data_IF_011134477534
#
_entry.id   IF_011134477534
#
_cell.length_a   1.000
_cell.length_b   1.000
_cell.length_c   1.000
_cell.angle_alpha   90.00
_cell.angle_beta   90.00
_cell.angle_gamma   90.00
#
_symmetry.space_group_name_H-M   'P 1'
#
loop_
_entity.id
_entity.type
_entity.pdbx_description
1 polymer ?
#
# COMPACT_ATOMS: atom_id res chain seq x y z
N UNK A 1 -44.85 -9.97 1.23
CA UNK A 1 -43.51 -10.30 0.31
C UNK A 1 -42.36 -9.51 0.60
N UNK A 2 -41.07 -9.62 2.03
CA UNK A 2 -40.29 -8.74 1.92
C UNK A 2 -38.97 -8.84 1.89
N UNK A 3 -38.63 -8.07 1.25
CA UNK A 3 -37.38 -7.21 0.42
C UNK A 3 -36.56 -7.26 1.63
N UNK A 4 -35.91 -7.92 1.97
CA UNK A 4 -34.71 -7.18 2.78
C UNK A 4 -33.54 -6.82 1.57
N UNK A 5 -33.44 -5.29 1.79
CA UNK A 5 -32.58 -4.75 1.62
C UNK A 5 -31.31 -4.77 2.12
N UNK A 6 -30.35 -5.17 2.66
CA UNK A 6 -29.24 -5.20 3.45
C UNK A 6 -27.98 -3.84 2.23
N UNK A 7 -28.51 -2.35 2.86
CA UNK A 7 -27.64 -1.40 1.99
C UNK A 7 -26.22 -1.58 2.96
N UNK A 8 -25.20 -2.37 2.02
CA UNK A 8 -23.98 -2.58 2.31
C UNK A 8 -23.33 -1.13 1.86
N UNK A 9 -23.33 -0.09 2.45
CA UNK A 9 -22.58 1.54 2.35
C UNK A 9 -21.11 0.81 1.79
N UNK A 10 -20.33 0.07 1.05
CA UNK A 10 -19.52 0.42 0.46
C UNK A 10 -19.03 1.40 0.28
N UNK A 11 -18.14 2.43 1.20
CA UNK A 11 -17.66 3.84 0.42
C UNK A 11 -16.63 3.32 -0.54
N UNK A 12 -17.21 3.79 -1.43
CA UNK A 12 -16.44 3.84 -2.98
C UNK A 12 -15.03 4.06 -2.84
N UNK A 13 -13.74 3.91 -2.96
CA UNK A 13 -12.72 4.89 -2.70
C UNK A 13 -12.04 5.30 -4.52
N UNK A 14 -12.23 6.67 -3.80
CA UNK A 14 -11.52 7.48 -5.41
C UNK A 14 -10.42 6.82 -5.57
N UNK A 15 -10.23 6.48 -7.42
CA UNK A 15 -9.06 5.86 -8.17
C UNK A 15 -7.95 7.06 -7.75
N UNK A 16 -7.00 6.70 -7.59
CA UNK A 16 -5.60 7.61 -7.18
C UNK A 16 -4.35 7.21 -6.06
N UNK A 17 -3.67 7.92 -6.10
CA UNK A 17 -2.11 7.32 -5.13
C UNK A 17 -3.06 7.13 -3.63
N UNK A 18 -2.18 5.68 -3.23
CA UNK A 18 -2.56 4.89 -2.42
C UNK A 18 -2.16 5.94 -0.60
N UNK A 19 -1.16 6.71 -1.38
CA UNK A 19 -0.83 7.36 0.08
C UNK A 19 -1.24 8.60 -0.11
N UNK A 20 -2.15 8.96 -0.58
CA UNK A 20 -3.29 10.24 -0.29
C UNK A 20 -4.27 9.98 0.25
N UNK A 21 -4.84 8.62 -0.24
CA UNK A 21 -5.83 8.00 0.16
C UNK A 21 -5.63 7.75 2.26
N UNK A 22 -4.59 6.87 1.89
CA UNK A 22 -4.09 6.95 3.48
C UNK A 22 -3.87 8.11 4.48
N UNK A 23 -3.48 9.20 4.04
CA UNK A 23 -3.39 10.59 4.38
C UNK A 23 -4.84 10.83 5.06
N UNK A 24 -5.61 11.01 4.15
CA UNK A 24 -7.51 11.26 4.60
C UNK A 24 -7.74 10.54 5.37
N UNK A 25 -7.70 8.56 5.34
CA UNK A 25 -8.11 8.28 6.33
C UNK A 25 -7.52 8.10 7.75
N UNK A 26 -6.52 9.00 8.01
CA UNK A 26 -5.84 9.12 9.25
C UNK A 26 -5.95 10.75 9.95
N UNK A 27 -7.23 11.59 8.93
CA UNK A 27 -7.29 12.94 9.07
C UNK A 27 -5.60 13.80 9.09
N UNK A 28 -4.87 13.61 8.31
CA UNK A 28 -3.84 14.20 8.19
C UNK A 28 -3.82 15.27 7.27
N UNK A 29 -2.72 15.72 7.30
CA UNK A 29 -2.46 17.01 6.04
C UNK A 29 -1.98 16.58 4.70
N UNK A 30 -0.58 15.85 5.15
CA UNK A 30 0.27 15.73 4.27
C UNK A 30 1.27 13.96 4.69
N UNK A 31 1.61 13.76 3.37
CA UNK A 31 2.07 12.22 3.89
C UNK A 31 3.64 12.37 4.65
N UNK A 32 3.88 13.66 4.69
CA UNK A 32 4.77 14.17 5.59
C UNK A 32 4.47 13.77 7.50
N UNK A 33 3.86 13.94 7.36
CA UNK A 33 3.20 13.57 8.95
C UNK A 33 3.33 12.44 9.46
N UNK A 34 3.74 11.94 8.57
CA UNK A 34 3.24 10.24 8.75
C UNK A 34 4.93 9.50 9.15
N UNK A 35 5.94 10.51 8.48
CA UNK A 35 7.13 10.04 9.32
C UNK A 35 7.35 10.01 10.65
N UNK A 36 6.53 9.93 11.47
CA UNK A 36 6.25 9.77 13.02
C UNK A 36 6.20 8.00 13.01
N UNK A 37 5.90 7.39 11.97
CA UNK A 37 5.21 6.10 12.10
C UNK A 37 3.81 6.11 12.08
N UNK A 38 3.35 4.79 12.00
CA UNK A 38 1.77 4.51 12.63
C UNK A 38 1.64 3.95 13.65
N UNK A 39 1.14 3.95 14.66
CA UNK A 39 0.27 3.22 15.62
C UNK A 39 -0.08 2.56 15.43
N UNK A 40 0.18 1.12 16.67
CA UNK A 40 -0.32 0.20 15.78
C UNK A 40 -2.43 0.16 15.54
N UNK A 41 -2.57 0.78 16.28
CA UNK A 41 -4.45 1.18 15.99
C UNK A 41 -4.36 1.72 14.58
N UNK A 42 -3.93 2.98 13.96
CA UNK A 42 -3.71 3.43 13.06
C UNK A 42 -3.84 2.59 11.65
N UNK A 43 -2.44 1.71 11.65
CA UNK A 43 -2.04 0.87 11.18
C UNK A 43 -3.53 -0.67 10.84
N UNK A 44 -3.85 -0.99 11.97
CA UNK A 44 -4.99 -1.93 11.91
C UNK A 44 -6.25 -1.15 11.38
N UNK A 45 -6.19 0.00 11.39
CA UNK A 45 -7.45 0.99 11.11
C UNK A 45 -7.70 1.02 9.22
N UNK A 46 -6.28 1.38 9.02
CA UNK A 46 -5.63 1.33 7.17
C UNK A 46 -5.90 0.41 6.39
N UNK A 47 -5.39 -1.20 7.34
CA UNK A 47 -5.35 -2.32 7.19
C UNK A 47 -6.62 -2.49 6.38
N UNK A 48 -7.46 -2.31 7.78
CA UNK A 48 -8.70 -3.03 7.56
C UNK A 48 -9.82 -2.34 6.12
N UNK A 49 -9.05 -0.89 6.31
CA UNK A 49 -9.76 -0.42 4.90
C UNK A 49 -9.31 -0.62 3.87
N UNK A 50 -7.91 -0.72 3.38
CA UNK A 50 -7.36 -1.48 2.31
C UNK A 50 -7.16 -2.54 1.92
N UNK A 51 -7.30 -3.15 2.49
CA UNK A 51 -7.88 -5.09 2.49
C UNK A 51 -9.02 -5.34 1.49
N UNK A 52 -8.69 -5.84 0.64
CA UNK A 52 -9.40 -6.77 -0.25
C UNK A 52 -9.87 -5.21 -2.09
N UNK A 53 -8.54 -3.83 -1.75
CA UNK A 53 -8.70 -3.34 -2.49
C UNK A 53 -8.11 -3.67 -3.71
N UNK A 54 -8.59 -3.19 -5.06
CA UNK A 54 -7.76 -2.97 -6.59
C UNK A 54 -6.75 -2.27 -6.84
N UNK A 55 -5.04 -2.12 -6.79
CA UNK A 55 -4.31 -1.52 -7.27
C UNK A 55 -3.30 -1.63 -8.53
N UNK A 56 -3.35 -0.77 -9.25
CA UNK A 56 -2.00 -0.83 -9.81
C UNK A 56 -0.63 -0.02 -9.35
N UNK A 57 0.19 -0.34 -10.10
CA UNK A 57 1.38 0.05 -10.01
C UNK A 57 2.20 1.20 -10.84
N UNK A 58 2.73 1.86 -10.73
CA UNK A 58 3.43 2.96 -11.42
C UNK A 58 5.03 3.15 -11.83
N UNK A 59 5.32 2.41 -10.90
CA UNK A 59 7.01 1.91 -11.49
C UNK A 59 7.39 1.39 -12.64
N UNK A 60 6.75 0.57 -13.37
CA UNK A 60 6.36 0.29 -14.66
C UNK A 60 5.44 0.11 -15.75
N UNK A 61 6.14 1.22 -16.75
CA UNK A 61 5.10 1.89 -17.73
C UNK A 61 4.28 0.99 -18.31
N UNK A 62 4.45 -0.08 -18.91
CA UNK A 62 4.37 -1.50 -19.65
C UNK A 62 3.29 -2.37 -18.60
N UNK A 63 3.45 -2.62 -17.53
CA UNK A 63 2.77 -3.78 -17.02
C UNK A 63 1.67 -3.06 -15.97
N UNK A 64 -0.07 -3.16 -16.85
CA UNK A 64 -1.46 -2.67 -16.57
C UNK A 64 -1.57 -3.69 -15.52
N UNK A 65 -0.79 -5.26 -15.02
CA UNK A 65 -0.98 -5.70 -13.93
C UNK A 65 -1.84 -5.15 -12.90
N UNK A 66 -2.89 -5.65 -12.45
CA UNK A 66 -4.18 -5.59 -11.34
C UNK A 66 -3.64 -6.38 -10.11
N UNK A 67 -3.24 -5.88 -8.72
CA UNK A 67 -2.90 -6.24 -7.75
C UNK A 67 -4.04 -6.36 -6.54
N UNK A 68 -3.93 -7.22 -5.71
CA UNK A 68 -5.15 -7.06 -4.39
C UNK A 68 -4.77 -7.14 -2.97
N UNK A 69 -5.07 -5.69 -2.64
CA UNK A 69 -4.57 -5.84 -0.94
C UNK A 69 -4.96 -7.01 -0.42
N UNK A 70 -3.65 -7.73 0.55
CA UNK A 70 -4.43 -8.49 1.24
C UNK A 70 -3.86 -7.73 2.64
N UNK A 71 -2.34 -7.60 2.60
CA UNK A 71 -2.52 -6.97 4.02
C UNK A 71 -1.06 -5.48 3.75
N UNK A 72 -1.22 -4.92 5.22
CA UNK A 72 0.41 -4.40 4.83
C UNK A 72 1.49 -4.94 6.22
N UNK A 73 2.41 -3.87 5.90
CA UNK A 73 3.55 -4.85 6.78
C UNK A 73 3.82 -4.08 7.85
N UNK A 74 4.06 -5.04 8.84
CA UNK A 74 4.30 -4.23 10.29
C UNK A 74 5.63 -3.09 10.54
N UNK A 75 6.40 -3.46 9.34
CA UNK A 75 7.99 -2.40 9.01
C UNK A 75 7.64 -1.66 8.20
N UNK A 76 8.26 -0.26 7.81
CA UNK A 76 8.77 0.31 7.06
C UNK A 76 9.36 -0.36 5.57
N UNK A 77 8.99 -0.12 4.25
CA UNK A 77 9.79 0.10 3.41
C UNK A 77 11.05 -0.34 3.67
N UNK A 78 11.99 1.05 3.82
CA UNK A 78 13.44 0.71 4.00
C UNK A 78 13.79 -0.71 5.19
N UNK A 79 13.15 -1.27 6.15
CA UNK A 79 13.49 -2.18 7.13
C UNK A 79 12.37 -3.55 6.15
N UNK A 80 11.86 -3.41 5.70
CA UNK A 80 11.04 -4.72 5.22
C UNK A 80 11.93 -5.91 4.30
N UNK A 81 12.29 -6.75 4.74
CA UNK A 81 13.15 -7.49 4.00
C UNK A 81 12.68 -8.44 3.22
N UNK A 82 12.88 -9.18 1.96
CA UNK A 82 12.69 -10.33 1.08
C UNK A 82 13.96 -10.59 0.75
N UNK A 83 13.54 -12.00 0.38
CA UNK A 83 14.07 -12.84 -0.50
C UNK A 83 14.03 -12.64 -1.59
N UNK A 84 15.12 -12.77 -2.53
CA UNK A 84 15.87 -12.48 -4.20
C UNK A 84 16.36 -13.24 -4.19
N UNK A 85 16.32 -14.49 -5.17
CA UNK A 85 17.18 -15.19 -5.74
C UNK A 85 18.17 -15.61 -4.60
N UNK A 86 17.92 -16.12 -3.35
CA UNK A 86 19.01 -16.18 -2.35
C UNK A 86 19.30 -15.12 -2.04
N UNK A 87 20.00 -13.66 -2.54
CA UNK A 87 19.68 -12.74 -1.52
C UNK A 87 18.89 -12.14 -0.72
N UNK A 88 19.26 -11.83 0.83
CA UNK A 88 17.63 -11.08 1.67
C UNK A 88 18.08 -9.37 1.18
N UNK A 89 17.22 -8.87 0.55
CA UNK A 89 17.28 -7.44 0.50
C UNK A 89 16.01 -6.81 1.37
N UNK A 90 16.42 -5.11 1.67
CA UNK A 90 15.38 -4.73 1.97
C UNK A 90 14.48 -4.20 0.65
N UNK A 91 13.26 -3.56 0.67
CA UNK A 91 12.62 -3.19 -0.35
C UNK A 91 12.85 -1.93 -1.17
N UNK A 92 13.27 -1.13 -0.16
CA UNK A 92 13.95 0.09 -0.69
C UNK A 92 15.51 0.03 -1.15
N UNK A 93 15.91 -0.31 -0.89
CA UNK A 93 17.91 -1.17 -1.96
C UNK A 93 17.25 -1.67 -2.66
N UNK A 94 16.24 -2.66 -2.68
CA UNK A 94 15.35 -3.48 -4.21
C UNK A 94 15.27 -2.52 -4.89
N UNK A 95 14.22 -1.61 -4.80
CA UNK A 95 13.59 -0.21 -5.99
C UNK A 95 14.92 0.40 -6.28
N UNK A 96 15.90 0.70 -5.46
CA UNK A 96 16.95 1.47 -5.94
C UNK A 96 17.68 0.85 -7.43
N UNK A 97 18.14 -0.58 -6.68
CA UNK A 97 18.98 -1.03 -7.51
C UNK A 97 18.08 -1.31 -9.02
N UNK A 98 17.12 -1.97 -8.72
CA UNK A 98 16.53 -2.84 -9.67
C UNK A 98 15.61 -1.97 -10.47
N UNK A 99 15.05 -0.61 -10.00
CA UNK A 99 14.60 0.42 -10.82
C UNK A 99 15.07 1.19 -11.42
N UNK A 100 16.23 1.90 -10.54
CA UNK A 100 16.66 3.73 -10.11
C UNK A 100 15.59 4.48 -9.51
N UNK A 101 14.78 3.21 -8.85
CA UNK A 101 13.64 4.51 -8.30
C UNK A 101 14.17 4.82 -6.49
N UNK A 102 14.12 5.81 -6.27
CA UNK A 102 14.65 5.85 -4.94
C UNK A 102 13.10 6.21 -4.34
N UNK A 103 12.85 5.74 -3.18
CA UNK A 103 11.55 5.81 -2.78
C UNK A 103 11.59 7.48 -1.82
N UNK A 104 10.94 8.39 -1.98
CA UNK A 104 10.78 9.52 -1.18
C UNK A 104 10.03 8.90 -0.29
N UNK A 105 9.09 8.14 0.28
CA UNK A 105 8.42 8.03 1.60
C UNK A 105 9.22 6.74 1.98
N UNK A 106 10.21 5.72 2.56
CA UNK A 106 10.75 4.75 2.67
C UNK A 106 10.19 4.29 4.28
N UNK A 107 9.78 5.56 5.14
CA UNK A 107 9.41 4.88 5.94
C UNK A 107 7.48 4.91 6.35
N UNK A 108 7.07 4.62 4.80
CA UNK A 108 5.99 4.23 4.73
C UNK A 108 6.42 2.23 4.63
N UNK A 109 4.86 1.96 5.42
CA UNK A 109 4.88 0.41 5.25
C UNK A 109 4.39 0.05 3.77
N UNK A 110 4.50 -1.33 3.51
CA UNK A 110 4.39 -1.84 2.13
C UNK A 110 3.35 -1.94 2.63
N UNK A 111 2.60 -2.29 0.88
CA UNK A 111 1.43 -3.24 0.45
C UNK A 111 2.00 -4.66 0.42
N UNK A 112 1.08 -5.68 0.72
CA UNK A 112 1.47 -7.42 0.47
C UNK A 112 0.32 -7.86 -0.56
N UNK A 113 0.46 -8.10 -1.62
CA UNK A 113 -0.35 -8.66 -2.98
C UNK A 113 0.02 -10.00 -3.11
N UNK A 114 -0.33 -11.05 -2.42
CA UNK A 114 -0.24 -12.37 -2.59
C UNK A 114 0.91 -13.36 -1.29
N UNK A 115 1.39 -13.77 -1.69
CA UNK A 115 2.53 -14.58 -1.06
C UNK A 115 4.05 -14.21 -1.39
N UNK A 116 4.44 -13.25 -0.27
CA UNK A 116 5.67 -12.63 -0.64
C UNK A 116 5.86 -11.72 -1.65
N UNK A 117 4.84 -10.79 -1.98
CA UNK A 117 4.51 -9.79 -3.19
C UNK A 117 4.87 -8.27 -2.14
N UNK A 118 5.97 -7.45 -1.66
CA UNK A 118 5.96 -6.39 -1.23
C UNK A 118 6.09 -5.04 -1.94
N UNK A 119 5.15 -4.28 -2.03
CA UNK A 119 5.06 -3.28 -2.77
C UNK A 119 5.20 -1.62 -2.33
N UNK A 120 6.08 -0.52 -2.14
CA UNK A 120 5.96 0.27 -1.35
C UNK A 120 4.73 0.78 -1.54
N UNK A 121 4.06 1.73 -0.91
CA UNK A 121 2.88 2.63 -0.99
C UNK A 121 2.53 3.84 -1.73
N UNK A 122 3.71 4.47 -2.23
CA UNK A 122 3.92 5.22 -2.72
C UNK A 122 4.19 4.95 -4.17
N UNK A 123 4.12 3.51 -5.00
CA UNK A 123 4.04 2.87 -6.42
C UNK A 123 3.12 2.82 -6.43
N UNK A 124 1.82 2.43 -5.39
CA UNK A 124 0.28 2.12 -5.82
C UNK A 124 -0.28 2.84 -5.95
N UNK A 125 -1.55 2.41 -6.81
CA UNK A 125 -2.53 3.23 -6.82
C UNK A 125 -3.88 2.88 -6.47
N UNK A 126 -5.27 3.48 -6.10
CA UNK A 126 -5.96 2.38 -6.01
C UNK A 126 -6.38 2.57 -7.46
N UNK A 127 -7.45 1.56 -8.04
CA UNK A 127 -7.98 1.53 -9.21
C UNK A 127 -9.94 1.30 -8.52
N UNK A 128 -10.43 2.19 -9.64
CA UNK A 128 -12.34 2.02 -9.73
C UNK A 128 -11.90 0.94 -10.17
#
# INVERSE_FOLDING_TARGET
>A
MMINLDVAATAYFQSGPLTELVVKMLDRRTVDDLRRGFNDRDRAKIEKSLKGLLIKVIHRSEVKRKFKITKLTPTPASSTMFMKENSKTDVATYFHETYGRRLLYPFLPCVVTGRDVFLPMEICHVIE
#
